data_IF_138489909656
#
_entry.id   IF_138489909656
#
_cell.length_a   1.000
_cell.length_b   1.000
_cell.length_c   1.000
_cell.angle_alpha   90.00
_cell.angle_beta   90.00
_cell.angle_gamma   90.00
#
_symmetry.space_group_name_H-M   'P 1'
#
loop_
_entity.id
_entity.type
_entity.pdbx_description
1 polymer ?
#
# COMPACT_ATOMS: atom_id res chain seq x y z
N UNK A 1 24.67 16.18 19.60
CA UNK A 1 23.53 16.15 19.03
C UNK A 1 23.21 15.22 18.02
N UNK A 2 22.84 13.99 18.12
CA UNK A 2 22.42 13.17 17.01
C UNK A 2 21.38 13.79 15.90
N UNK A 3 21.99 13.50 14.92
CA UNK A 3 21.37 13.93 13.35
C UNK A 3 20.49 12.24 13.60
N UNK A 4 19.20 11.93 13.62
CA UNK A 4 18.36 10.97 13.58
C UNK A 4 18.78 10.45 12.27
N UNK A 5 19.22 8.89 11.94
CA UNK A 5 19.77 8.75 10.69
C UNK A 5 17.96 8.54 10.33
N UNK A 6 17.55 9.06 8.88
CA UNK A 6 16.60 8.31 7.76
C UNK A 6 16.03 7.34 8.19
N UNK A 7 14.94 6.45 8.46
CA UNK A 7 14.59 4.94 8.73
C UNK A 7 14.97 4.89 7.14
N UNK A 8 15.16 3.51 6.63
CA UNK A 8 14.88 2.97 5.92
C UNK A 8 13.58 3.04 5.23
N UNK A 9 12.25 3.03 5.84
CA UNK A 9 10.86 3.47 5.16
C UNK A 9 10.48 4.56 4.71
N UNK A 10 10.97 6.02 5.68
CA UNK A 10 11.17 6.86 5.08
C UNK A 10 11.60 7.60 3.84
N UNK A 11 13.00 6.53 3.46
CA UNK A 11 13.87 6.43 2.70
C UNK A 11 12.67 6.17 1.61
N UNK A 12 12.39 4.78 1.57
CA UNK A 12 11.90 4.31 0.58
C UNK A 12 10.63 5.25 0.21
N UNK A 13 9.47 5.60 1.12
CA UNK A 13 8.45 6.39 0.84
C UNK A 13 8.69 7.27 0.52
N UNK A 14 9.71 8.26 0.14
CA UNK A 14 9.88 9.61 -0.49
C UNK A 14 10.21 9.00 -2.18
N UNK A 15 10.60 7.44 -2.61
CA UNK A 15 11.15 7.05 -3.57
C UNK A 15 10.06 6.74 -4.39
N UNK A 16 8.64 6.56 -3.73
CA UNK A 16 7.49 6.02 -4.06
C UNK A 16 6.95 5.95 -5.40
N UNK A 17 6.19 7.14 -5.40
CA UNK A 17 5.81 8.17 -6.30
C UNK A 17 6.76 7.98 -7.70
N UNK A 18 7.95 7.92 -7.65
CA UNK A 18 8.37 7.77 -8.93
C UNK A 18 8.76 6.33 -9.22
N UNK A 19 9.13 5.81 -8.34
CA UNK A 19 8.76 4.07 -8.67
C UNK A 19 7.68 3.56 -9.57
N UNK A 20 6.54 4.13 -8.92
CA UNK A 20 5.30 3.35 -9.19
C UNK A 20 5.19 4.24 -10.65
N UNK A 21 5.90 4.80 -11.20
CA UNK A 21 5.81 5.50 -12.41
C UNK A 21 6.54 4.86 -13.72
N UNK A 22 7.62 4.58 -13.39
CA UNK A 22 8.91 3.49 -13.88
C UNK A 22 8.12 2.20 -14.12
N UNK A 23 8.17 1.53 -12.82
CA UNK A 23 7.38 0.23 -12.56
C UNK A 23 6.19 0.06 -13.47
N UNK A 24 5.64 1.12 -13.40
CA UNK A 24 4.44 0.72 -14.76
C UNK A 24 4.99 0.47 -15.73
N UNK A 25 5.77 0.82 -16.38
CA UNK A 25 6.15 0.86 -18.08
C UNK A 25 7.29 -0.80 -18.14
N UNK A 26 7.07 -1.09 -19.19
CA UNK A 26 8.38 -1.98 -19.95
C UNK A 26 9.17 -1.09 -20.40
N UNK A 27 10.17 -1.84 -20.73
CA UNK A 27 11.05 -2.75 -19.95
C UNK A 27 11.13 -3.19 -18.63
N UNK A 28 11.68 -1.86 -17.94
CA UNK A 28 11.61 -1.88 -16.48
C UNK A 28 11.03 -2.35 -15.44
N UNK A 29 9.59 -2.54 -15.63
CA UNK A 29 8.84 -3.58 -14.95
C UNK A 29 9.65 -5.22 -14.99
N UNK A 30 9.41 -5.65 -16.55
CA UNK A 30 9.39 -7.78 -16.42
C UNK A 30 11.24 -7.52 -15.84
N UNK A 31 12.08 -6.43 -15.95
CA UNK A 31 13.45 -6.71 -16.03
C UNK A 31 13.64 -7.03 -14.14
N UNK A 32 12.71 -5.70 -13.47
CA UNK A 32 12.90 -6.03 -11.88
C UNK A 32 12.09 -6.52 -11.44
N UNK A 33 10.68 -6.87 -11.55
CA UNK A 33 10.40 -7.85 -10.89
C UNK A 33 10.47 -9.51 -11.50
N UNK A 34 11.15 -10.01 -12.38
CA UNK A 34 12.62 -11.30 -12.67
C UNK A 34 13.27 -10.94 -11.07
N UNK A 35 13.96 -9.80 -11.28
CA UNK A 35 15.24 -10.06 -9.84
C UNK A 35 14.60 -9.83 -8.68
N UNK A 36 13.66 -9.18 -8.35
CA UNK A 36 12.53 -9.32 -7.04
C UNK A 36 11.97 -10.61 -6.62
N UNK A 37 11.65 -11.20 -8.14
CA UNK A 37 11.37 -12.52 -7.40
C UNK A 37 12.48 -13.65 -6.97
N UNK A 38 13.71 -13.51 -7.62
CA UNK A 38 14.91 -14.68 -7.40
C UNK A 38 15.54 -14.28 -6.40
N UNK A 39 14.81 -13.13 -5.54
CA UNK A 39 15.92 -12.43 -4.52
C UNK A 39 14.62 -12.65 -3.41
N UNK A 40 13.66 -13.39 -3.50
CA UNK A 40 12.49 -13.59 -2.25
C UNK A 40 11.92 -12.50 -1.99
N UNK A 41 11.85 -11.22 -2.83
CA UNK A 41 11.29 -10.14 -1.88
C UNK A 41 9.64 -9.96 -2.67
N UNK A 42 9.34 -10.31 -3.58
CA UNK A 42 8.23 -10.93 -4.32
C UNK A 42 8.11 -12.05 -4.27
N UNK A 43 6.60 -12.91 -4.25
CA UNK A 43 6.16 -14.45 -4.50
C UNK A 43 6.12 -14.58 -5.84
N UNK A 44 6.18 -15.74 -6.43
CA UNK A 44 5.44 -16.34 -7.58
C UNK A 44 3.74 -15.74 -7.50
N UNK A 45 3.24 -16.43 -6.69
CA UNK A 45 1.47 -15.36 -6.34
C UNK A 45 1.40 -13.88 -6.87
N UNK A 46 2.33 -13.30 -6.22
CA UNK A 46 2.13 -11.76 -6.25
C UNK A 46 2.33 -11.20 -7.23
N UNK A 47 3.80 -12.21 -8.01
CA UNK A 47 3.91 -11.74 -9.07
C UNK A 47 3.05 -12.12 -10.05
N UNK A 48 2.27 -13.06 -10.33
CA UNK A 48 1.52 -13.20 -10.92
C UNK A 48 0.39 -12.23 -11.02
N UNK A 49 -0.19 -11.37 -9.44
CA UNK A 49 -1.46 -10.69 -9.33
C UNK A 49 -0.65 -9.54 -10.17
N UNK A 50 0.56 -9.02 -10.07
CA UNK A 50 0.98 -7.97 -10.83
C UNK A 50 0.99 -8.12 -12.22
N UNK A 51 0.98 -9.04 -12.60
CA UNK A 51 1.43 -9.19 -14.35
C UNK A 51 -0.21 -8.99 -14.78
N UNK A 52 -0.84 -9.03 -14.06
CA UNK A 52 -2.45 -8.83 -14.48
C UNK A 52 -2.63 -7.42 -14.75
N UNK A 53 -2.03 -6.43 -14.30
CA UNK A 53 -2.20 -5.52 -14.31
C UNK A 53 -1.85 -4.49 -15.16
N UNK A 54 -1.99 -3.15 -15.17
CA UNK A 54 -1.38 -2.13 -16.50
C UNK A 54 -0.88 -1.29 -16.35
N UNK A 55 0.14 -0.56 -16.87
CA UNK A 55 0.54 0.95 -16.38
C UNK A 55 0.81 1.59 -14.88
N UNK A 56 0.19 2.43 -14.25
CA UNK A 56 0.63 2.99 -13.00
C UNK A 56 -0.17 2.02 -12.05
N UNK A 57 -1.40 1.34 -12.09
CA UNK A 57 -1.97 0.27 -11.72
C UNK A 57 -0.69 -0.76 -11.08
N UNK A 58 0.07 -1.63 -12.51
CA UNK A 58 1.07 -2.40 -12.37
C UNK A 58 2.29 -1.54 -11.41
N UNK A 59 2.82 -0.83 -11.60
CA UNK A 59 3.79 0.28 -10.90
C UNK A 59 3.38 0.17 -9.61
N UNK A 60 2.17 0.74 -8.64
CA UNK A 60 1.70 0.54 -7.81
C UNK A 60 1.65 -0.53 -6.56
N UNK A 61 1.52 -1.49 -7.39
CA UNK A 61 1.64 -3.18 -7.07
C UNK A 61 2.59 -3.07 -6.24
N UNK A 62 4.15 -3.42 -7.32
CA UNK A 62 5.14 -3.55 -7.02
C UNK A 62 5.66 -2.62 -6.10
N UNK A 63 5.87 -1.22 -5.97
CA UNK A 63 5.55 -0.28 -5.35
C UNK A 63 5.21 -0.74 -3.66
N UNK A 64 3.66 -1.37 -3.80
CA UNK A 64 3.37 -1.25 -2.24
C UNK A 64 3.77 -2.79 -1.54
N UNK A 65 3.70 -3.59 -2.31
CA UNK A 65 4.43 -4.78 -2.13
C UNK A 65 6.05 -4.70 -1.70
N UNK A 66 6.54 -3.95 -2.00
CA UNK A 66 8.33 -3.86 -1.74
C UNK A 66 8.16 -2.57 -0.32
N UNK A 67 6.96 -2.11 -0.25
CA UNK A 67 7.08 -1.04 1.10
C UNK A 67 6.46 -2.27 2.47
N UNK A 68 5.47 -2.92 2.20
CA UNK A 68 5.22 -3.74 2.77
C UNK A 68 6.41 -4.95 3.02
N UNK A 69 7.00 -5.18 2.19
CA UNK A 69 8.27 -6.18 2.61
C UNK A 69 9.42 -5.38 3.58
N UNK A 70 9.76 -4.13 3.26
CA UNK A 70 10.40 -3.27 4.12
C UNK A 70 10.05 -3.20 5.57
N UNK A 71 8.54 -3.05 5.34
CA UNK A 71 8.14 -2.51 7.07
C UNK A 71 8.03 -4.10 7.80
N UNK A 72 7.66 -5.15 6.85
CA UNK A 72 7.53 -6.25 8.07
C UNK A 72 8.54 -6.88 8.20
N UNK A 73 9.96 -6.52 7.86
CA UNK A 73 11.17 -7.15 7.21
C UNK A 73 12.26 -6.96 8.99
N UNK A 74 12.68 -7.89 9.70
CA UNK A 74 13.39 -7.88 10.84
C UNK A 74 14.48 -6.53 10.56
N UNK A 75 15.05 -6.81 9.28
CA UNK A 75 15.95 -5.63 8.82
C UNK A 75 15.37 -4.90 7.71
N UNK A 76 14.78 -3.49 8.03
CA UNK A 76 14.61 -2.74 6.89
C UNK A 76 15.37 -2.16 6.12
N UNK A 77 16.76 -1.98 6.48
CA UNK A 77 17.77 -1.52 5.85
C UNK A 77 17.94 -2.37 4.53
N UNK A 78 18.51 -3.56 5.08
CA UNK A 78 18.82 -4.78 4.80
C UNK A 78 17.79 -4.85 3.87
N UNK A 79 17.06 -4.75 3.80
CA UNK A 79 15.66 -5.06 2.74
C UNK A 79 15.59 -4.05 1.84
N UNK A 80 15.86 -3.25 1.97
CA UNK A 80 16.32 -1.72 1.10
C UNK A 80 17.28 -1.45 0.34
N UNK A 81 18.46 -2.12 1.09
CA UNK A 81 19.63 -2.44 0.09
C UNK A 81 19.72 -3.49 -0.83
N UNK A 82 18.98 -4.45 -0.75
CA UNK A 82 19.04 -5.31 -1.59
C UNK A 82 17.76 -4.97 -2.97
N UNK A 83 16.89 -4.28 -2.59
CA UNK A 83 16.38 -3.08 -3.82
C UNK A 83 16.87 -2.34 -4.19
N UNK A 84 17.78 -1.64 -3.76
CA UNK A 84 18.47 -1.00 -4.61
C UNK A 84 19.64 -1.43 -5.69
N UNK A 85 20.38 -2.54 -4.64
CA UNK A 85 21.40 -3.45 -6.08
C UNK A 85 20.49 -3.96 -7.09
N UNK A 86 18.71 -4.38 -6.79
CA UNK A 86 18.33 -4.84 -8.08
C UNK A 86 18.22 -3.49 -8.79
N UNK A 87 17.69 -2.15 -8.08
CA UNK A 87 17.37 -1.37 -9.40
C UNK A 87 18.72 -0.81 -9.88
N UNK A 88 19.72 -1.17 -9.19
CA UNK A 88 21.36 -0.60 -9.70
C UNK A 88 22.03 -1.61 -10.42
N UNK A 89 21.12 -2.74 -10.88
CA UNK A 89 21.69 -3.83 -11.52
C UNK A 89 22.29 -3.65 -12.83
N UNK A 90 23.01 -3.90 -13.80
CA UNK A 90 23.12 -3.78 -15.31
C UNK A 90 22.15 -4.13 -16.22
N UNK A 91 21.23 -5.53 -15.74
CA UNK A 91 20.25 -6.02 -16.35
C UNK A 91 19.52 -4.72 -16.79
N UNK A 92 18.87 -3.34 -15.45
CA UNK A 92 18.51 -2.79 -15.65
C UNK A 92 18.59 -1.41 -16.59
N UNK A 93 17.98 -1.15 -17.57
CA UNK A 93 18.50 -0.04 -18.81
C UNK A 93 17.11 1.08 -18.28
N UNK A 94 17.72 1.43 -16.98
CA UNK A 94 16.79 2.63 -16.91
C UNK A 94 17.54 3.79 -15.33
N UNK A 95 18.36 4.69 -16.32
CA UNK A 95 18.83 5.63 -15.29
C UNK A 95 18.56 6.39 -14.34
N UNK A 96 16.94 6.48 -14.61
CA UNK A 96 16.36 6.83 -13.54
C UNK A 96 16.64 6.07 -11.98
N UNK A 97 15.79 4.98 -12.69
CA UNK A 97 16.12 3.77 -12.09
C UNK A 97 17.16 3.40 -10.74
N UNK A 98 18.46 3.49 -11.87
CA UNK A 98 19.67 3.37 -11.28
C UNK A 98 19.95 4.66 -9.97
N UNK A 99 19.58 5.88 -10.35
CA UNK A 99 19.91 6.84 -9.29
C UNK A 99 19.11 7.20 -8.58
N UNK A 100 17.88 6.61 -8.10
CA UNK A 100 17.31 6.20 -7.31
C UNK A 100 17.97 5.19 -6.36
N UNK A 101 18.12 4.08 -6.68
CA UNK A 101 19.01 3.37 -6.08
C UNK A 101 20.22 3.90 -5.03
N UNK A 102 21.04 4.90 -6.16
CA UNK A 102 22.28 5.10 -5.65
C UNK A 102 21.58 6.34 -4.26
N UNK A 103 20.46 6.93 -4.36
CA UNK A 103 20.17 8.11 -3.43
C UNK A 103 19.73 7.81 -2.42
N UNK A 104 19.22 6.50 -2.37
CA UNK A 104 18.21 5.43 -1.26
C UNK A 104 19.63 5.33 -0.87
N UNK A 105 20.46 4.28 -1.38
CA UNK A 105 21.52 3.92 -0.73
C UNK A 105 22.10 4.61 0.22
N UNK A 106 22.45 6.26 -0.37
CA UNK A 106 23.16 7.15 0.05
C UNK A 106 22.55 7.50 1.20
N UNK A 107 21.24 7.67 1.08
CA UNK A 107 20.22 7.97 2.53
C UNK A 107 20.10 7.02 3.58
N UNK A 108 20.61 5.59 3.85
CA UNK A 108 20.61 4.47 4.64
C UNK A 108 21.85 4.79 5.49
N UNK A 109 23.05 5.16 4.21
CA UNK A 109 24.47 5.17 4.92
C UNK A 109 24.82 6.04 5.36
N UNK A 110 24.19 7.23 4.85
CA UNK A 110 24.77 8.32 5.78
C UNK A 110 24.35 8.54 7.12
N UNK A 111 23.54 8.22 7.83
CA UNK A 111 22.41 7.83 8.79
C UNK A 111 23.56 6.76 9.67
N UNK A 112 24.93 5.87 9.39
CA UNK A 112 25.42 4.80 9.47
C UNK A 112 26.80 5.49 10.02
N UNK A 113 27.49 6.43 10.99
CA UNK A 113 28.83 6.52 11.81
C UNK A 113 28.98 5.28 12.54
N UNK A 114 29.83 4.03 11.64
CA UNK A 114 30.69 3.40 12.48
C UNK A 114 30.27 2.45 13.31
N UNK A 115 30.28 0.73 13.25
CA UNK A 115 31.65 -0.04 13.49
C UNK A 115 31.51 -1.07 12.39
N UNK A 116 32.84 -1.76 12.04
CA UNK A 116 33.08 -2.57 11.65
C UNK A 116 33.35 -4.08 12.28
N UNK A 117 32.34 -4.45 12.20
CA UNK A 117 32.32 -6.32 13.00
C UNK A 117 32.52 -7.53 12.06
N UNK A 118 34.26 -7.71 12.06
CA UNK A 118 34.60 -9.03 11.11
C UNK A 118 34.12 -10.46 11.26
N UNK A 119 34.23 -10.98 10.49
CA UNK A 119 34.04 -12.35 9.83
C UNK A 119 34.71 -13.23 10.77
N UNK A 120 34.13 -14.11 11.79
CA UNK A 120 34.67 -15.44 11.39
C UNK A 120 33.59 -16.53 11.06
N UNK A 121 33.97 -17.03 10.39
CA UNK A 121 33.27 -18.43 9.78
C UNK A 121 32.50 -19.53 10.62
N UNK A 122 31.84 -20.00 11.09
CA UNK A 122 31.35 -21.79 11.31
C UNK A 122 29.85 -21.59 10.77
N UNK A 123 29.65 -23.03 10.28
CA UNK A 123 29.04 -24.00 9.33
C UNK A 123 27.62 -24.33 10.31
N UNK A 124 26.86 -24.74 9.58
CA UNK A 124 25.19 -24.74 9.90
C UNK A 124 24.92 -25.47 11.20
N UNK A 125 23.58 -24.89 11.31
CA UNK A 125 22.89 -26.11 11.87
C UNK A 125 21.40 -25.52 12.12
N UNK A 126 20.48 -25.64 11.56
CA UNK A 126 18.73 -26.37 11.29
C UNK A 126 18.55 -27.40 12.41
N UNK A 127 17.55 -27.40 13.44
CA UNK A 127 16.19 -27.13 13.42
C UNK A 127 15.37 -26.92 14.35
N UNK A 128 13.79 -26.91 14.68
CA UNK A 128 13.15 -26.32 13.28
C UNK A 128 12.12 -25.40 14.00
N UNK A 129 11.34 -24.28 13.38
CA UNK A 129 10.12 -23.78 13.59
C UNK A 129 9.11 -24.58 14.65
N UNK A 130 7.93 -24.04 14.89
CA UNK A 130 6.85 -24.33 15.34
C UNK A 130 6.40 -23.08 14.63
N UNK A 131 6.07 -23.27 13.34
CA UNK A 131 4.71 -23.26 12.45
C UNK A 131 3.29 -22.96 13.83
N UNK A 132 3.52 -22.16 14.46
CA UNK A 132 1.40 -21.36 14.93
C UNK A 132 1.12 -20.48 13.87
N UNK A 133 0.48 -21.18 13.29
CA UNK A 133 -0.83 -20.50 12.36
C UNK A 133 -1.63 -19.60 13.67
N UNK A 134 -0.79 -18.53 13.11
CA UNK A 134 -2.21 -17.52 13.52
C UNK A 134 -3.28 -16.98 13.01
N UNK A 135 -4.05 -17.56 13.36
CA UNK A 135 -5.31 -17.88 12.37
C UNK A 135 -5.72 -16.18 12.41
N UNK A 136 -6.17 -15.69 11.23
CA UNK A 136 -6.99 -14.28 11.63
C UNK A 136 -7.70 -14.41 12.29
N UNK A 137 -8.02 -12.96 13.11
CA UNK A 137 -8.66 -12.66 14.67
C UNK A 137 -10.10 -13.08 13.75
N UNK A 138 -10.96 -14.04 14.62
CA UNK A 138 -12.47 -14.02 14.22
C UNK A 138 -13.15 -12.50 13.87
N UNK A 139 -13.79 -13.02 12.51
CA UNK A 139 -14.33 -11.83 11.48
C UNK A 139 -15.12 -11.71 13.35
N UNK A 140 -15.19 -10.70 13.79
CA UNK A 140 -16.23 -10.20 14.47
C UNK A 140 -17.75 -10.06 14.72
N UNK A 141 -17.86 -9.74 13.41
CA UNK A 141 -18.79 -9.36 13.40
C UNK A 141 -19.73 -9.42 11.65
N UNK A 142 -20.53 -10.54 11.41
CA UNK A 142 -20.73 -10.93 9.73
C UNK A 142 -21.29 -9.82 8.88
N UNK A 143 -21.46 -8.41 9.23
CA UNK A 143 -21.61 -7.24 8.53
C UNK A 143 -20.53 -6.42 8.53
N UNK A 144 -19.26 -6.63 9.01
CA UNK A 144 -18.22 -5.91 8.65
C UNK A 144 -17.78 -6.31 7.23
N UNK A 145 -17.15 -4.92 6.63
CA UNK A 145 -16.62 -5.00 5.78
C UNK A 145 -15.17 -4.81 5.54
N UNK A 146 -14.16 -5.55 4.28
CA UNK A 146 -13.30 -5.29 4.29
C UNK A 146 -12.25 -5.05 3.36
N UNK A 147 -11.32 -5.19 3.10
CA UNK A 147 -10.60 -4.64 1.69
C UNK A 147 -11.13 -5.31 0.78
N UNK A 148 -11.47 -6.83 0.40
CA UNK A 148 -11.89 -7.59 -0.45
C UNK A 148 -13.52 -6.94 -1.05
N UNK A 149 -14.14 -6.19 -0.34
CA UNK A 149 -15.27 -5.17 -0.37
C UNK A 149 -15.55 -3.84 -1.05
N UNK A 150 -13.78 -2.96 -1.71
CA UNK A 150 -13.22 -2.06 -1.98
C UNK A 150 -14.37 -2.08 -3.40
N UNK A 151 -14.43 -2.47 -4.31
CA UNK A 151 -15.25 -2.96 -5.55
C UNK A 151 -16.55 -2.46 -4.93
N UNK A 152 -17.02 -3.40 -4.42
CA UNK A 152 -18.55 -3.35 -3.78
C UNK A 152 -18.87 -2.28 -3.52
N UNK A 153 -18.25 -1.68 -2.83
CA UNK A 153 -18.69 -0.14 -1.95
C UNK A 153 -18.44 0.69 -3.03
N UNK A 154 -17.33 0.62 -3.84
CA UNK A 154 -17.15 1.40 -5.12
C UNK A 154 -18.56 1.80 -6.06
N UNK A 155 -18.75 0.34 -6.56
CA UNK A 155 -19.87 0.33 -6.99
C UNK A 155 -21.49 1.06 -6.61
N UNK A 156 -21.60 0.10 -5.24
CA UNK A 156 -22.51 1.23 -4.71
C UNK A 156 -22.97 2.65 -4.56
N UNK A 157 -21.33 2.98 -4.02
CA UNK A 157 -21.64 4.82 -4.30
C UNK A 157 -21.59 5.53 -5.81
N UNK A 158 -20.97 4.51 -6.83
CA UNK A 158 -21.65 5.18 -8.33
C UNK A 158 -22.78 4.76 -8.46
N UNK A 159 -23.60 3.95 -8.08
CA UNK A 159 -24.72 3.82 -8.29
C UNK A 159 -25.78 4.94 -7.56
N UNK A 160 -25.62 4.94 -6.59
CA UNK A 160 -26.27 6.17 -5.28
C UNK A 160 -25.44 7.35 -5.82
N UNK A 161 -25.62 7.62 -6.94
CA UNK A 161 -24.73 8.83 -7.55
C UNK A 161 -24.19 9.78 -6.83
N UNK A 162 -23.58 9.57 -5.90
CA UNK A 162 -22.60 10.01 -5.13
C UNK A 162 -21.10 10.76 -5.38
N UNK A 163 -21.34 11.94 -5.12
CA UNK A 163 -20.30 12.91 -6.03
C UNK A 163 -18.68 12.41 -5.88
N UNK A 164 -17.52 12.35 -6.34
CA UNK A 164 -16.54 11.79 -5.55
C UNK A 164 -15.85 13.25 -5.16
N UNK A 165 -16.19 14.59 -5.30
CA UNK A 165 -15.54 15.75 -5.03
C UNK A 165 -15.88 16.02 -3.46
N UNK A 166 -16.34 15.02 -3.02
CA UNK A 166 -16.90 15.19 -1.63
C UNK A 166 -15.94 14.63 -0.67
N UNK A 167 -14.94 13.43 -1.81
CA UNK A 167 -14.05 12.54 -0.79
C UNK A 167 -13.60 12.90 0.48
N UNK A 168 -13.09 14.32 1.06
CA UNK A 168 -12.17 14.52 2.34
C UNK A 168 -13.16 14.70 3.21
N UNK A 169 -13.87 14.72 3.06
CA UNK A 169 -15.97 15.47 3.98
C UNK A 169 -16.12 13.87 4.11
N UNK A 170 -16.36 12.92 3.13
CA UNK A 170 -16.40 11.46 3.18
C UNK A 170 -15.66 10.79 4.28
N UNK A 171 -14.00 11.00 4.27
CA UNK A 171 -13.29 10.55 4.64
C UNK A 171 -13.24 10.31 6.07
N UNK A 172 -13.26 11.50 6.36
CA UNK A 172 -13.24 12.40 7.96
C UNK A 172 -14.41 11.82 8.62
N UNK A 173 -15.82 11.86 7.82
CA UNK A 173 -16.78 11.37 8.45
C UNK A 173 -16.95 10.01 8.84
N UNK A 174 -15.63 9.11 7.58
CA UNK A 174 -15.40 7.64 8.14
C UNK A 174 -14.43 7.18 9.13
N UNK A 175 -13.90 8.92 9.69
CA UNK A 175 -12.65 8.00 10.81
C UNK A 175 -11.00 8.75 10.36
N UNK A 176 -11.14 9.13 8.99
CA UNK A 176 -9.57 9.08 8.48
C UNK A 176 -9.14 10.42 9.07
N UNK A 177 -7.78 10.98 9.10
CA UNK A 177 -7.12 11.84 9.72
C UNK A 177 -6.79 12.83 8.21
N UNK A 178 -7.10 14.21 8.75
CA UNK A 178 -6.94 15.23 7.88
C UNK A 178 -5.48 15.09 7.28
N UNK A 179 -4.07 14.72 8.11
CA UNK A 179 -2.83 14.16 7.56
C UNK A 179 -3.02 12.98 6.52
N UNK A 180 -3.99 12.19 6.69
CA UNK A 180 -3.96 10.42 5.67
C UNK A 180 -4.80 11.71 4.95
N UNK A 181 -5.54 12.38 4.88
CA UNK A 181 -6.45 12.47 3.51
C UNK A 181 -5.82 13.56 2.63
N UNK A 182 -4.44 14.69 3.21
CA UNK A 182 -3.62 15.42 2.75
C UNK A 182 -2.46 14.52 2.37
N UNK A 183 -1.96 12.99 2.46
CA UNK A 183 -1.44 12.33 1.61
C UNK A 183 -2.24 11.64 0.23
N UNK A 184 -3.35 11.48 0.32
CA UNK A 184 -4.22 11.29 -0.61
C UNK A 184 -4.26 12.23 -1.82
N UNK A 185 -4.58 14.00 -1.19
CA UNK A 185 -4.43 14.20 -2.29
C UNK A 185 -3.63 14.79 -2.94
N UNK A 186 -2.28 14.64 -2.41
CA UNK A 186 -1.05 14.45 -2.78
C UNK A 186 -0.69 13.38 -4.16
N UNK A 187 -1.21 12.67 -4.09
CA UNK A 187 -1.09 11.59 -5.06
C UNK A 187 -1.60 11.86 -6.51
N UNK A 188 -0.57 12.07 -7.93
CA UNK A 188 -1.30 12.30 -8.73
C UNK A 188 -2.82 11.12 -9.54
N UNK A 189 -3.67 12.01 -9.24
CA UNK A 189 -5.28 11.29 -9.75
C UNK A 189 -5.99 12.66 -9.93
N UNK A 190 -7.30 11.73 -10.21
CA UNK A 190 -8.24 12.60 -10.09
C UNK A 190 -9.43 12.40 -8.89
N UNK A 191 -10.59 13.04 -8.70
CA UNK A 191 -11.22 12.81 -7.05
C UNK A 191 -11.74 11.15 -7.21
N UNK A 192 -12.09 10.66 -8.08
CA UNK A 192 -12.45 9.14 -8.08
C UNK A 192 -11.42 8.32 -7.61
N UNK A 193 -10.04 8.34 -7.90
CA UNK A 193 -8.75 8.49 -7.57
C UNK A 193 -8.56 8.46 -6.19
N UNK A 194 -8.95 9.93 -5.67
CA UNK A 194 -8.80 10.40 -3.99
C UNK A 194 -9.81 9.71 -2.76
N UNK A 195 -11.34 9.12 -3.83
CA UNK A 195 -12.38 8.60 -3.62
C UNK A 195 -12.27 7.52 -3.24
N UNK A 196 -11.01 6.60 -4.03
CA UNK A 196 -10.82 5.73 -3.87
C UNK A 196 -9.91 5.04 -3.15
N UNK A 197 -8.88 5.83 -3.14
CA UNK A 197 -8.20 5.72 -1.50
C UNK A 197 -8.85 5.95 -0.34
N UNK A 198 -9.32 6.74 -0.31
CA UNK A 198 -10.00 7.16 1.11
C UNK A 198 -10.88 5.58 1.83
N UNK A 199 -11.93 5.17 0.51
CA UNK A 199 -12.80 3.95 1.24
C UNK A 199 -11.30 3.14 1.11
N UNK A 200 -10.28 2.51 0.70
CA UNK A 200 -9.90 1.69 0.99
C UNK A 200 -8.75 1.65 2.12
N UNK A 201 -8.30 2.77 2.98
CA UNK A 201 -7.67 3.37 4.31
C UNK A 201 -9.08 3.24 5.17
N UNK A 202 -10.06 3.41 5.11
CA UNK A 202 -11.55 2.84 5.97
C UNK A 202 -11.33 1.90 5.79
N UNK A 203 -11.59 1.01 4.79
CA UNK A 203 -11.84 -0.90 4.77
C UNK A 203 -10.57 -1.53 5.43
N UNK A 204 -9.13 -0.30 5.31
CA UNK A 204 -8.31 -0.94 6.19
C UNK A 204 -7.97 -0.57 7.58
N UNK A 205 -9.33 0.16 8.14
CA UNK A 205 -9.83 0.69 9.68
C UNK A 205 -8.36 1.50 9.82
N UNK A 206 -7.68 2.24 9.07
CA UNK A 206 -6.75 3.26 9.49
C UNK A 206 -7.19 4.52 9.86
N UNK A 207 -6.69 4.83 11.11
CA UNK A 207 -6.92 5.91 12.22
C UNK A 207 -7.46 6.03 12.98
N UNK A 208 -8.91 6.76 13.12
CA UNK A 208 -9.73 6.42 14.12
C UNK A 208 -10.93 5.82 13.60
N UNK A 209 -10.86 5.17 12.65
CA UNK A 209 -11.97 4.05 11.71
C UNK A 209 -12.49 2.75 12.83
N UNK A 210 -13.74 3.60 13.38
CA UNK A 210 -14.65 3.12 14.44
C UNK A 210 -15.47 1.51 14.16
N UNK A 211 -15.26 1.46 12.59
CA UNK A 211 -16.01 0.33 11.86
C UNK A 211 -16.46 0.55 10.50
N UNK A 212 -16.33 -0.62 9.90
CA UNK A 212 -16.62 -0.41 8.57
C UNK A 212 -17.69 -1.24 8.18
N UNK A 213 -19.38 -0.23 8.24
CA UNK A 213 -20.36 -1.62 8.12
C UNK A 213 -20.90 -0.83 6.75
N UNK A 214 -22.15 -0.95 6.12
CA UNK A 214 -22.48 -0.16 5.64
C UNK A 214 -23.29 1.08 6.08
N UNK A 215 -23.48 0.44 7.39
CA UNK A 215 -24.66 1.50 8.44
C UNK A 215 -23.54 2.91 8.19
N UNK A 216 -22.10 2.53 8.55
CA UNK A 216 -21.29 3.73 8.78
C UNK A 216 -21.25 4.43 7.63
N UNK A 217 -20.89 3.50 6.24
CA UNK A 217 -21.00 4.56 4.90
C UNK A 217 -22.26 5.32 4.90
N UNK A 218 -23.35 4.60 5.32
CA UNK A 218 -24.37 5.48 4.78
C UNK A 218 -24.64 6.62 5.33
N UNK A 219 -24.00 6.96 7.01
CA UNK A 219 -23.97 7.80 7.87
C UNK A 219 -23.05 8.52 7.49
N UNK A 220 -21.94 8.01 7.37
CA UNK A 220 -20.92 9.54 6.77
C UNK A 220 -21.32 10.24 5.06
N UNK A 221 -22.06 9.53 4.40
CA UNK A 221 -22.70 10.19 3.45
C UNK A 221 -23.77 11.12 3.72
N UNK A 222 -24.22 10.95 4.64
CA UNK A 222 -25.15 11.84 5.16
C UNK A 222 -24.33 13.16 5.78
N UNK A 223 -23.05 12.99 6.86
CA UNK A 223 -22.21 14.03 7.08
C UNK A 223 -21.72 14.65 6.15
N UNK A 224 -21.82 14.07 4.74
CA UNK A 224 -21.73 15.17 3.63
C UNK A 224 -22.38 16.32 3.22
N UNK A 225 -23.73 15.99 3.55
CA UNK A 225 -24.75 16.14 2.95
C UNK A 225 -25.71 16.13 1.63
N UNK A 226 -25.23 14.75 1.41
CA UNK A 226 -25.58 14.55 0.59
C UNK A 226 -26.79 12.94 0.58
N UNK A 227 -27.42 13.30 1.94
CA UNK A 227 -28.80 12.63 1.92
C UNK A 227 -29.55 11.74 1.05
N UNK A 228 -29.33 12.56 -0.12
CA UNK A 228 -30.30 11.54 -1.52
C UNK A 228 -29.09 10.50 -1.97
N UNK A 229 -27.97 10.91 -1.89
CA UNK A 229 -27.07 9.36 -1.91
C UNK A 229 -27.23 8.17 -1.11
N UNK A 230 -27.48 8.72 -0.13
CA UNK A 230 -27.34 7.66 1.08
C UNK A 230 -28.83 7.15 1.29
N UNK A 231 -29.66 7.62 0.66
CA UNK A 231 -30.99 6.88 1.00
C UNK A 231 -30.61 5.97 -0.76
N UNK A 232 -30.72 6.13 -1.62
CA UNK A 232 -30.36 5.16 -3.08
C UNK A 232 -29.30 4.09 -2.51
N UNK A 233 -28.51 4.53 -1.49
CA UNK A 233 -26.98 3.28 -1.11
C UNK A 233 -28.39 2.47 -0.29
N UNK A 234 -28.99 3.03 0.62
CA UNK A 234 -30.22 1.98 1.35
C UNK A 234 -30.80 1.46 0.61
N UNK A 235 -31.68 1.84 -0.58
CA UNK A 235 -32.23 1.14 -1.42
C UNK A 235 -31.21 0.12 -2.43
N UNK A 236 -30.21 0.32 -3.06
CA UNK A 236 -29.35 -1.02 -3.52
C UNK A 236 -29.39 -1.68 -3.07
N UNK A 237 -28.78 -1.21 -1.23
CA UNK A 237 -28.25 -2.75 -0.60
C UNK A 237 -29.67 -4.00 -0.16
N UNK A 238 -30.95 -2.66 -0.37
CA UNK A 238 -32.15 -3.72 -0.04
C UNK A 238 -32.36 -4.66 -1.15
N UNK A 239 -32.02 -3.58 -2.28
CA UNK A 239 -32.45 -4.72 -3.56
C UNK A 239 -31.36 -5.81 -3.90
N UNK A 240 -30.26 -5.81 -3.28
CA UNK A 240 -29.24 -6.91 -3.73
C UNK A 240 -29.59 -8.12 -2.39
N UNK A 241 -30.04 -7.70 -1.55
CA UNK A 241 -30.29 -8.49 -0.40
C UNK A 241 -28.72 -8.68 0.69
N UNK A 242 -28.31 -7.50 0.62
CA UNK A 242 -26.59 -7.18 1.25
C UNK A 242 -27.14 -6.56 2.47
N UNK A 243 -27.25 -7.28 3.91
CA UNK A 243 -27.17 -6.83 5.10
C UNK A 243 -26.27 -5.65 5.22
N UNK A 244 -27.11 -4.59 5.75
CA UNK A 244 -26.68 -3.16 7.00
C UNK A 244 -26.26 -3.17 7.95
#
# INVERSE_FOLDING_TARGET
MAEGGKSAKDVFKKTLPKLINILGKDPPFSVVTASLNAEDLITDQELGAIKTKQGVERGSEVAYTLRDKIKDSDDPNACLLAICEIFESELVDNATLKKHGESMRTSISNGTAATPVQVPAVTPSAPPHPSAAALPPPRTNPNELGINDLVTVRTVLTEAMFGPVHWTDLGLSLGLFMPTLNVISRTNGDANDYLNLALQYWLQKKDNVTGTTWHNLIRAVRSTGDNAAADRIRGILRSRNINC
#
